data_IF_212600513210
#
_entry.id   IF_212600513210
#
_cell.length_a   1.000
_cell.length_b   1.000
_cell.length_c   1.000
_cell.angle_alpha   90.00
_cell.angle_beta   90.00
_cell.angle_gamma   90.00
#
_symmetry.space_group_name_H-M   'P 1'
#
loop_
_entity.id
_entity.type
_entity.pdbx_description
1 polymer ?
#
# COMPACT_ATOMS: atom_id res chain seq x y z
N UNK A 1 -11.62 18.85 15.08
CA UNK A 1 -10.24 18.18 14.47
C UNK A 1 -10.31 17.01 15.34
N UNK A 2 -9.87 15.69 14.17
CA UNK A 2 -10.00 14.77 14.74
C UNK A 2 -8.77 13.89 15.30
N UNK A 3 -7.49 14.41 14.73
CA UNK A 3 -6.15 13.72 14.39
C UNK A 3 -5.00 14.70 15.08
N UNK A 4 -5.05 15.51 16.12
CA UNK A 4 -4.21 16.41 16.50
C UNK A 4 -3.66 15.72 17.17
N UNK A 5 -3.40 14.54 17.99
CA UNK A 5 -2.17 13.30 18.10
C UNK A 5 -1.98 12.15 17.54
N UNK A 6 -1.01 12.21 16.69
CA UNK A 6 -0.54 10.98 15.89
C UNK A 6 0.53 11.01 15.75
N UNK A 7 1.55 9.79 15.59
CA UNK A 7 2.93 9.61 15.75
C UNK A 7 2.52 8.75 13.90
N UNK A 8 3.82 9.33 13.93
CA UNK A 8 4.49 9.00 12.12
C UNK A 8 5.35 8.13 12.57
N UNK A 9 5.62 6.96 11.53
CA UNK A 9 6.69 5.99 11.49
C UNK A 9 7.02 5.64 10.29
N UNK A 10 7.84 4.95 10.06
CA UNK A 10 8.37 4.08 8.86
C UNK A 10 8.23 2.50 9.08
N UNK A 11 7.76 1.52 8.56
CA UNK A 11 7.71 0.42 8.82
C UNK A 11 9.40 -0.15 8.05
N UNK A 12 9.31 -1.39 8.48
CA UNK A 12 10.44 -2.10 8.20
C UNK A 12 10.53 -2.83 6.60
N UNK A 13 9.12 -2.45 6.07
CA UNK A 13 9.07 -2.68 4.61
C UNK A 13 8.63 -1.20 3.89
N UNK A 14 8.93 -0.46 4.33
CA UNK A 14 9.42 1.44 4.28
C UNK A 14 8.63 2.51 3.77
N UNK A 15 6.80 1.51 4.63
CA UNK A 15 6.27 2.21 4.15
C UNK A 15 5.79 3.29 5.40
N UNK A 16 5.30 4.90 4.88
CA UNK A 16 4.88 5.98 6.36
C UNK A 16 3.43 4.97 7.06
N UNK A 17 3.88 4.97 7.86
CA UNK A 17 2.35 4.42 9.13
C UNK A 17 2.21 5.85 9.99
N UNK A 18 0.92 6.10 9.95
CA UNK A 18 0.68 7.22 10.57
C UNK A 18 -0.62 7.01 12.04
N UNK A 19 -0.60 6.69 12.65
CA UNK A 19 -1.25 5.82 14.25
C UNK A 19 -1.94 7.56 14.95
N UNK A 20 -3.27 7.41 15.16
CA UNK A 20 -4.15 8.40 15.63
C UNK A 20 -4.40 7.49 17.34
N UNK A 21 -4.06 7.25 18.15
CA UNK A 21 -4.40 6.53 19.16
C UNK A 21 -5.67 6.90 19.81
N UNK A 22 -5.89 8.32 20.43
CA UNK A 22 -7.49 9.26 20.41
C UNK A 22 -7.44 9.08 19.49
N UNK A 23 -8.25 8.63 18.33
CA UNK A 23 -9.10 8.55 17.89
C UNK A 23 -9.18 6.47 16.71
N UNK A 24 -7.79 5.60 17.81
CA UNK A 24 -8.27 4.47 17.46
C UNK A 24 -8.01 4.25 16.07
N UNK A 25 -7.35 5.05 15.14
CA UNK A 25 -7.14 4.74 13.33
C UNK A 25 -5.62 4.68 12.86
N UNK A 26 -5.68 4.38 12.16
CA UNK A 26 -4.45 4.14 11.52
C UNK A 26 -4.50 4.28 9.89
N UNK A 27 -3.60 4.82 9.58
CA UNK A 27 -3.27 4.91 7.54
C UNK A 27 -2.11 4.88 7.28
N UNK A 28 -1.60 3.36 6.57
CA UNK A 28 -0.22 3.71 5.70
C UNK A 28 -0.40 4.64 4.29
N UNK A 29 0.87 4.77 3.97
CA UNK A 29 1.11 4.85 2.76
C UNK A 29 2.03 4.29 2.26
N UNK A 30 2.16 3.49 1.09
CA UNK A 30 3.21 2.60 0.39
C UNK A 30 3.81 3.09 -0.88
N UNK A 31 4.76 3.70 -1.42
CA UNK A 31 5.37 3.77 -2.55
C UNK A 31 5.41 2.63 -3.46
N UNK A 32 4.47 2.17 -4.83
CA UNK A 32 4.56 1.24 -5.15
C UNK A 32 6.23 0.73 -6.18
N UNK A 33 7.44 1.63 -5.72
CA UNK A 33 8.11 1.26 -5.93
C UNK A 33 9.03 1.73 -7.49
N UNK A 34 9.14 2.92 -7.73
CA UNK A 34 9.22 3.62 -9.26
C UNK A 34 8.27 3.70 -10.19
N UNK A 35 6.52 3.33 -9.90
CA UNK A 35 5.29 4.00 -10.14
C UNK A 35 5.07 4.77 -9.26
N UNK A 36 4.87 5.85 -10.56
CA UNK A 36 3.69 7.60 -9.75
C UNK A 36 2.46 7.02 -8.79
N UNK A 37 2.73 5.70 -8.05
CA UNK A 37 1.26 5.48 -7.59
C UNK A 37 1.75 4.90 -5.87
N UNK A 38 0.81 5.34 -5.37
CA UNK A 38 0.93 4.83 -3.78
C UNK A 38 -0.37 4.45 -3.64
N UNK A 39 -0.29 3.35 -3.03
CA UNK A 39 -0.97 2.38 -2.14
C UNK A 39 -1.27 2.73 -0.92
N UNK A 40 -2.79 3.48 -0.48
CA UNK A 40 -3.53 4.12 0.95
C UNK A 40 -3.96 2.67 1.34
N UNK A 41 -4.05 2.25 2.82
CA UNK A 41 -4.33 1.45 3.97
C UNK A 41 -4.91 2.26 4.82
N UNK A 42 -6.11 1.85 4.85
CA UNK A 42 -6.58 2.28 6.71
C UNK A 42 -7.21 1.28 7.21
N UNK A 43 -7.30 1.42 8.40
CA UNK A 43 -7.68 0.36 9.43
C UNK A 43 -7.98 0.79 11.11
N UNK A 44 -8.19 0.37 11.95
CA UNK A 44 -8.21 0.54 13.59
C UNK A 44 -7.68 0.28 14.11
N UNK A 45 -7.33 0.81 14.97
CA UNK A 45 -6.33 0.51 16.01
C UNK A 45 -7.19 -0.18 17.44
N UNK A 46 -7.06 -1.32 17.68
CA UNK A 46 -7.79 -2.30 18.58
C UNK A 46 -7.23 -2.05 19.93
N UNK A 47 -7.92 -2.73 21.17
CA UNK A 47 -7.75 -2.36 22.72
C UNK A 47 -6.66 -3.06 22.79
N UNK A 48 -5.54 -2.17 23.62
CA UNK A 48 -3.76 -2.85 23.55
C UNK A 48 -2.86 -2.41 22.33
N UNK A 49 -3.57 -1.09 21.97
CA UNK A 49 -2.47 -1.03 20.69
C UNK A 49 -2.58 -1.75 19.68
N UNK A 50 -2.89 -2.51 19.04
CA UNK A 50 -2.43 -3.12 17.68
C UNK A 50 -3.33 -2.77 16.60
N UNK A 51 -2.56 -2.63 15.66
CA UNK A 51 -3.28 -2.44 14.38
C UNK A 51 -4.33 -3.20 14.08
N UNK A 52 -5.14 -3.75 13.39
CA UNK A 52 -5.72 -4.10 12.63
C UNK A 52 -5.69 -4.49 11.30
N UNK A 53 -5.95 -5.51 10.82
CA UNK A 53 -5.79 -5.40 9.22
C UNK A 53 -6.50 -4.36 8.31
N UNK A 54 -6.12 -3.73 7.00
CA UNK A 54 -7.26 -2.52 6.87
C UNK A 54 -8.58 -3.52 6.33
N UNK A 55 -9.27 -1.94 6.64
CA UNK A 55 -10.84 -2.08 5.98
C UNK A 55 -10.81 -1.25 4.89
N UNK A 56 -10.20 -0.73 4.56
CA UNK A 56 -10.53 0.20 3.39
C UNK A 56 -8.92 0.50 2.71
N UNK A 57 -9.00 0.09 1.18
CA UNK A 57 -7.48 0.45 0.49
C UNK A 57 -8.02 1.23 -0.81
N UNK A 58 -6.69 2.25 -0.82
CA UNK A 58 -6.72 2.77 -2.30
C UNK A 58 -5.79 2.91 -3.18
N UNK A 59 -5.74 2.73 -4.10
CA UNK A 59 -4.40 3.65 -5.35
C UNK A 59 -4.60 4.94 -5.29
N UNK A 60 -3.46 5.66 -5.50
CA UNK A 60 -3.51 6.96 -5.92
C UNK A 60 -2.58 7.58 -6.29
N UNK A 61 -2.62 8.25 -8.05
CA UNK A 61 -1.17 8.65 -8.79
C UNK A 61 -0.72 9.75 -7.88
N UNK A 62 0.58 9.72 -7.61
CA UNK A 62 1.26 10.68 -7.15
C UNK A 62 1.74 11.89 -7.38
N UNK A 63 1.20 11.90 -9.01
CA UNK A 63 1.34 12.96 -10.04
C UNK A 63 -0.25 13.82 -9.98
N UNK A 64 -1.04 13.55 -9.35
CA UNK A 64 -2.63 13.75 -8.89
C UNK A 64 -2.22 14.62 -7.75
N UNK A 65 -0.84 14.60 -7.18
CA UNK A 65 -0.42 15.54 -6.17
C UNK A 65 -1.48 15.93 -5.03
N UNK A 66 -1.09 16.13 -3.73
CA UNK A 66 -0.95 16.18 -2.18
C UNK A 66 -2.31 16.26 -1.82
N UNK A 67 -3.56 17.57 -2.93
CA UNK A 67 -4.54 17.65 -2.26
C UNK A 67 -5.67 16.32 -3.10
N UNK A 68 -4.99 15.57 -4.14
CA UNK A 68 -6.07 14.45 -4.09
C UNK A 68 -5.75 13.12 -3.27
N UNK A 69 -4.01 13.57 -3.33
CA UNK A 69 -3.83 12.45 -2.13
C UNK A 69 -4.42 12.87 -0.59
N UNK A 70 -4.46 13.64 0.27
CA UNK A 70 -5.63 14.15 1.26
C UNK A 70 -6.69 13.77 1.05
N UNK A 71 -7.41 14.23 -0.14
CA UNK A 71 -9.19 13.77 -0.48
C UNK A 71 -8.56 12.25 -0.16
N UNK A 72 -8.16 11.40 -0.74
CA UNK A 72 -8.44 9.57 -0.69
C UNK A 72 -7.84 9.21 0.69
N UNK A 73 -7.40 9.83 1.66
CA UNK A 73 -6.91 9.59 2.92
C UNK A 73 -8.24 10.22 3.97
N UNK A 74 -8.72 11.44 3.45
CA UNK A 74 -9.73 11.53 4.00
C UNK A 74 -10.75 10.86 3.76
N UNK A 75 -11.04 10.26 2.50
CA UNK A 75 -12.41 8.92 2.44
C UNK A 75 -11.92 8.19 3.15
N UNK A 76 -10.60 7.77 2.74
CA UNK A 76 -10.53 5.99 3.46
C UNK A 76 -10.89 6.17 4.99
N UNK A 77 -10.27 7.54 5.81
CA UNK A 77 -10.57 7.80 6.94
C UNK A 77 -12.33 7.96 7.38
N UNK A 78 -13.10 8.38 6.53
CA UNK A 78 -14.85 8.32 7.13
C UNK A 78 -15.00 6.73 6.56
N UNK A 79 -14.64 6.01 5.72
CA UNK A 79 -15.54 4.75 5.41
C UNK A 79 -14.88 3.59 6.37
N UNK A 80 -13.46 4.00 7.29
CA UNK A 80 -13.41 3.17 8.31
C UNK A 80 -14.32 3.55 9.41
N UNK A 81 -14.80 4.78 9.73
CA UNK A 81 -15.76 5.66 10.60
C UNK A 81 -17.45 4.44 10.68
N UNK A 82 -17.53 4.69 9.01
CA UNK A 82 -19.31 4.34 8.75
C UNK A 82 -18.74 2.58 9.22
N UNK A 83 -18.35 1.85 8.87
CA UNK A 83 -17.39 0.90 8.96
C UNK A 83 -18.22 -0.02 10.68
N UNK A 84 -17.49 1.21 11.76
CA UNK A 84 -17.68 1.43 12.92
C UNK A 84 -19.39 0.87 13.63
N UNK A 85 -20.17 1.78 12.92
CA UNK A 85 -21.47 1.98 13.60
C UNK A 85 -22.53 1.19 12.78
N UNK A 86 -22.04 0.42 12.15
CA UNK A 86 -23.18 -1.04 11.99
C UNK A 86 -22.48 -1.83 12.41
N UNK A 87 -23.15 -2.70 13.42
CA UNK A 87 -23.36 -3.99 14.15
C UNK A 87 -23.36 -5.21 12.68
N UNK A 88 -22.28 -5.52 12.51
CA UNK A 88 -22.55 -6.85 11.75
C UNK A 88 -22.88 -7.41 12.79
N UNK A 89 -23.77 -8.64 12.14
CA UNK A 89 -24.08 -9.86 13.06
C UNK A 89 -23.18 -10.59 12.89
N UNK A 90 -22.83 -11.41 14.06
CA UNK A 90 -21.58 -12.23 13.97
C UNK A 90 -22.28 -13.47 13.21
N UNK A 91 -21.63 -13.70 12.20
CA UNK A 91 -21.79 -14.57 11.33
C UNK A 91 -20.70 -15.74 11.26
N UNK A 92 -20.56 -16.88 11.00
CA UNK A 92 -19.68 -18.06 12.13
C UNK A 92 -18.27 -18.17 11.57
N UNK A 93 -17.56 -18.96 12.42
CA UNK A 93 -16.03 -19.24 12.49
C UNK A 93 -15.89 -19.49 11.04
N UNK A 94 -15.49 -19.38 9.98
CA UNK A 94 -14.75 -20.46 9.21
C UNK A 94 -13.47 -20.98 9.66
N UNK A 95 -13.34 -22.27 9.62
CA UNK A 95 -12.45 -23.28 9.99
C UNK A 95 -10.65 -23.09 9.55
N UNK A 96 -10.52 -22.98 10.77
CA UNK A 96 -8.38 -23.88 10.55
C UNK A 96 -8.60 -24.69 9.25
N UNK A 97 -7.84 -24.81 8.96
CA UNK A 97 -6.64 -26.28 8.19
C UNK A 97 -5.73 -25.48 7.36
N UNK A 98 -4.50 -26.48 7.44
CA UNK A 98 -3.89 -27.22 8.35
C UNK A 98 -1.99 -26.07 7.92
N UNK A 99 -1.16 -26.44 8.51
CA UNK A 99 0.24 -26.18 8.32
C UNK A 99 0.40 -27.52 7.36
N UNK A 100 1.42 -27.36 6.37
CA UNK A 100 2.03 -28.40 5.60
C UNK A 100 3.63 -27.73 5.87
N UNK A 101 4.56 -28.33 6.58
CA UNK A 101 6.03 -28.73 6.62
C UNK A 101 6.38 -29.25 4.92
N UNK A 102 7.18 -28.59 4.30
CA UNK A 102 8.34 -29.69 3.63
C UNK A 102 8.83 -28.81 2.46
N UNK A 103 10.24 -28.64 2.49
CA UNK A 103 11.69 -28.66 2.15
C UNK A 103 11.22 -28.64 0.21
N UNK A 104 11.73 -27.55 -0.46
CA UNK A 104 11.74 -27.76 -1.70
C UNK A 104 12.34 -26.37 -2.14
N UNK A 105 13.93 -26.56 -2.35
CA UNK A 105 14.63 -25.39 -2.84
C UNK A 105 14.28 -25.40 -4.37
N UNK A 106 14.11 -24.56 -4.65
CA UNK A 106 14.35 -24.19 -6.45
C UNK A 106 14.45 -22.41 -6.08
N UNK A 107 15.38 -21.74 -7.50
CA UNK A 107 15.93 -20.55 -7.58
C UNK A 107 14.56 -20.16 -8.57
N UNK A 108 13.48 -19.30 -8.27
CA UNK A 108 12.97 -18.93 -9.59
C UNK A 108 13.42 -17.04 -9.54
N UNK A 109 14.37 -16.96 -10.01
CA UNK A 109 14.71 -15.69 -10.44
C UNK A 109 13.51 -15.36 -11.77
N UNK A 110 12.31 -15.07 -11.38
CA UNK A 110 11.21 -15.51 -12.37
C UNK A 110 11.43 -14.92 -13.77
N UNK A 111 10.90 -15.78 -14.82
CA UNK A 111 10.87 -15.22 -16.50
C UNK A 111 10.25 -13.15 -16.39
N UNK A 112 9.25 -13.30 -15.10
CA UNK A 112 9.21 -11.64 -15.19
C UNK A 112 10.35 -10.71 -15.12
N UNK A 113 11.37 -10.91 -14.27
CA UNK A 113 12.36 -10.44 -14.26
C UNK A 113 13.11 -10.05 -15.75
N UNK A 114 13.25 -11.08 -16.58
CA UNK A 114 13.49 -10.63 -17.76
C UNK A 114 13.13 -9.87 -18.71
N UNK A 115 11.61 -10.52 -18.56
CA UNK A 115 11.27 -9.22 -19.70
C UNK A 115 11.65 -7.77 -19.39
N UNK A 116 11.41 -7.49 -17.76
CA UNK A 116 11.83 -6.14 -17.52
C UNK A 116 13.22 -6.05 -17.95
N UNK A 117 14.45 -6.48 -18.38
CA UNK A 117 15.36 -6.39 -18.40
C UNK A 117 15.85 -5.94 -20.28
N UNK A 118 14.78 -6.81 -20.44
CA UNK A 118 15.13 -6.47 -22.07
C UNK A 118 13.97 -5.01 -22.52
N UNK A 119 13.09 -5.06 -22.01
CA UNK A 119 12.21 -3.56 -22.03
C UNK A 119 13.44 -2.58 -21.67
N UNK A 120 13.80 -2.09 -20.96
CA UNK A 120 14.89 -1.42 -20.17
C UNK A 120 15.67 -1.49 -21.19
N UNK A 121 16.25 -2.43 -21.86
CA UNK A 121 17.83 -2.30 -22.50
C UNK A 121 17.27 -1.96 -23.99
N UNK A 122 15.83 -2.15 -24.52
CA UNK A 122 15.48 -2.13 -25.76
C UNK A 122 15.26 -0.14 -25.52
N UNK A 123 13.98 0.06 -24.74
CA UNK A 123 13.91 1.18 -24.18
C UNK A 123 15.36 2.37 -24.55
N UNK A 124 16.32 1.83 -23.29
CA UNK A 124 17.65 2.80 -23.59
C UNK A 124 18.18 2.77 -24.86
N UNK A 125 18.21 1.84 -25.44
CA UNK A 125 18.79 1.55 -27.21
C UNK A 125 17.96 2.49 -27.91
N UNK A 126 16.63 2.57 -27.95
CA UNK A 126 15.74 3.97 -28.75
C UNK A 126 15.94 5.10 -28.09
N UNK A 127 16.20 5.29 -26.98
CA UNK A 127 16.42 6.63 -26.34
C UNK A 127 17.64 7.40 -27.14
N UNK A 128 18.89 6.20 -26.97
CA UNK A 128 20.13 6.42 -27.54
C UNK A 128 19.96 6.73 -29.02
N UNK A 129 18.97 6.12 -29.74
CA UNK A 129 19.32 5.63 -30.93
C UNK A 129 18.21 7.49 -31.17
N UNK A 130 17.37 7.68 -30.57
CA UNK A 130 16.44 8.86 -31.01
C UNK A 130 17.10 10.24 -30.80
N UNK A 131 18.08 10.28 -29.20
CA UNK A 131 19.11 11.75 -28.90
C UNK A 131 20.19 11.54 -30.53
N UNK A 132 21.07 10.21 -30.70
CA UNK A 132 22.05 10.67 -32.24
C UNK A 132 20.81 10.69 -33.16
N UNK A 133 19.43 10.34 -33.82
CA UNK A 133 18.68 10.78 -34.47
C UNK A 133 18.33 12.72 -34.26
N UNK A 134 17.93 12.71 -33.89
CA UNK A 134 17.36 13.95 -33.36
C UNK A 134 18.02 15.36 -32.85
N UNK A 135 19.25 14.72 -32.70
CA UNK A 135 20.54 15.81 -32.34
C UNK A 135 21.38 16.39 -33.49
N UNK A 136 21.02 17.28 -33.95
CA UNK A 136 21.90 18.95 -34.87
C UNK A 136 22.98 18.06 -35.30
#
# INVERSE_FOLDING_TARGET
MLWQEHTVYRDRAGQVVIRGEHVQRWISLASTGGSDEALLRAGRILDGGTTAPARAEAVVPLSAGTAALAAACRRLLAETTDDATTPTPRGPRQRRKPRSRRDGRSPHTGLTSWIVIVCVAGFLGLCAYSTWANGI
#
